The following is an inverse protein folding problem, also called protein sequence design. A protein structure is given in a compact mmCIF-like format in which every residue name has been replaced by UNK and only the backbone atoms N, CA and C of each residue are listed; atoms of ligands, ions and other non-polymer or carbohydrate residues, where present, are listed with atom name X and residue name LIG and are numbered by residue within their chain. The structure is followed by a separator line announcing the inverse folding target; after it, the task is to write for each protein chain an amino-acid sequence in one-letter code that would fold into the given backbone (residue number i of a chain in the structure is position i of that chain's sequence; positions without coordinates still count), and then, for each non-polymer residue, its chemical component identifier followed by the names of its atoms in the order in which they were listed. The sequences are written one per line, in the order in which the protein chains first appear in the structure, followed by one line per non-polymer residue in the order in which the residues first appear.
data_IF_200740017954
#
_entry.id   IF_200740017954
#
_cell.length_a   1.000
_cell.length_b   1.000
_cell.length_c   1.000
_cell.angle_alpha   90.00
_cell.angle_beta   90.00
_cell.angle_gamma   90.00
#
_symmetry.space_group_name_H-M   'P 1'
#
loop_
_entity.id
_entity.type
_entity.pdbx_description
1 polymer ?
#
# COMPACT_ATOMS: atom_id res chain seq x y z
N UNK A 1 -6.06 11.14 -21.79
CA UNK A 1 -5.53 12.60 -20.61
C UNK A 1 -4.29 13.11 -20.19
N UNK A 2 -3.98 14.04 -19.85
CA UNK A 2 -2.69 14.44 -19.20
C UNK A 2 -2.16 14.57 -17.68
N UNK A 3 -1.85 13.74 -17.59
CA UNK A 3 -0.98 13.54 -15.93
C UNK A 3 -0.20 13.60 -15.54
N UNK A 4 0.83 14.52 -14.59
CA UNK A 4 2.16 14.56 -13.66
C UNK A 4 2.13 13.48 -12.88
N UNK A 5 3.31 12.53 -13.02
CA UNK A 5 3.31 11.44 -11.73
C UNK A 5 5.07 11.64 -11.11
N UNK A 6 5.10 12.08 -10.25
CA UNK A 6 6.51 11.95 -9.51
C UNK A 6 6.79 11.21 -8.93
N UNK A 7 7.53 10.39 -9.40
CA UNK A 7 8.51 9.09 -8.90
C UNK A 7 9.25 9.32 -7.97
N UNK A 8 9.19 8.35 -7.03
CA UNK A 8 10.25 8.46 -5.99
C UNK A 8 11.08 6.54 -5.70
N UNK A 9 12.25 6.89 -6.34
CA UNK A 9 12.46 5.08 -6.02
C UNK A 9 12.90 4.55 -4.65
N UNK A 10 13.26 5.77 -4.11
CA UNK A 10 13.71 5.48 -2.88
C UNK A 10 15.06 4.75 -3.10
N UNK A 11 15.14 3.55 -1.87
CA UNK A 11 16.32 2.68 -1.55
C UNK A 11 16.31 1.63 -1.34
N UNK A 12 17.15 0.44 -1.55
CA UNK A 12 17.53 -0.65 -2.15
C UNK A 12 16.22 -1.24 -3.33
N UNK A 13 15.45 -2.28 -3.02
CA UNK A 13 14.70 -2.76 -4.35
C UNK A 13 13.64 -1.75 -5.01
N UNK A 14 13.54 -0.07 -4.38
CA UNK A 14 12.86 0.77 -4.58
C UNK A 14 13.14 0.92 -5.87
N UNK A 15 14.47 1.46 -6.93
CA UNK A 15 14.40 1.63 -7.86
C UNK A 15 14.27 0.49 -8.69
N UNK A 16 14.13 -0.72 -8.45
CA UNK A 16 13.82 -1.76 -9.12
C UNK A 16 12.01 -2.20 -9.88
N UNK A 17 11.89 -1.71 -8.58
CA UNK A 17 10.10 -1.99 -8.54
C UNK A 17 9.55 -1.00 -8.80
N UNK A 18 10.03 0.60 -9.00
CA UNK A 18 9.43 1.26 -9.45
C UNK A 18 9.46 1.76 -10.84
N UNK A 19 10.81 1.21 -11.50
CA UNK A 19 10.60 1.05 -12.52
C UNK A 19 9.98 -0.07 -13.16
N UNK A 20 9.39 -1.07 -12.81
CA UNK A 20 8.44 -1.74 -13.21
C UNK A 20 7.23 -0.66 -12.93
N UNK A 21 6.86 -0.47 -12.45
CA UNK A 21 5.41 0.16 -12.34
C UNK A 21 5.52 1.28 -13.03
N UNK A 22 6.71 2.17 -13.36
CA UNK A 22 6.74 3.34 -14.53
C UNK A 22 6.39 2.36 -16.18
N UNK A 23 6.88 1.59 -16.35
CA UNK A 23 7.12 0.74 -17.46
C UNK A 23 5.56 0.52 -17.98
N UNK A 24 4.55 -0.17 -16.79
CA UNK A 24 3.29 -0.50 -16.93
C UNK A 24 2.52 0.56 -17.52
N UNK A 25 2.73 1.33 -16.48
CA UNK A 25 2.37 2.97 -16.88
C UNK A 25 2.75 3.75 -17.81
N UNK A 26 3.60 3.82 -18.35
CA UNK A 26 3.83 4.15 -19.95
C UNK A 26 3.47 3.23 -21.11
N UNK A 27 3.34 1.75 -20.72
CA UNK A 27 2.46 0.88 -21.81
C UNK A 27 1.06 1.42 -21.76
N UNK A 28 0.50 1.77 -20.74
CA UNK A 28 -0.89 1.83 -20.40
C UNK A 28 -1.29 3.34 -21.63
N UNK A 29 -0.30 3.64 -20.86
CA UNK A 29 -0.66 5.54 -21.41
C UNK A 29 -0.10 5.45 -23.13
N UNK A 30 0.23 4.78 -23.98
CA UNK A 30 0.94 4.66 -25.38
C UNK A 30 -0.78 3.64 -25.76
N UNK A 31 -0.96 2.81 -24.91
CA UNK A 31 -1.92 2.27 -25.49
C UNK A 31 -3.63 2.94 -25.91
N UNK A 32 -3.78 3.36 -24.33
CA UNK A 32 -5.07 4.32 -24.52
C UNK A 32 -4.77 5.76 -24.56
N UNK A 33 -3.73 6.26 -25.47
CA UNK A 33 -3.45 7.53 -26.08
C UNK A 33 -3.71 8.74 -24.32
N UNK A 34 -3.00 8.17 -23.59
CA UNK A 34 -2.51 8.88 -22.33
C UNK A 34 -1.14 9.44 -22.76
N UNK A 35 -1.25 10.69 -21.96
CA UNK A 35 0.30 11.82 -22.10
C UNK A 35 0.66 11.12 -19.84
N UNK A 36 0.79 10.71 -19.64
CA UNK A 36 2.09 10.68 -18.51
C UNK A 36 3.31 11.06 -18.51
N UNK A 37 3.72 12.40 -17.93
CA UNK A 37 4.96 12.97 -17.25
C UNK A 37 5.24 12.53 -16.29
N UNK A 38 6.72 11.40 -16.63
CA UNK A 38 7.40 11.64 -15.12
C UNK A 38 8.31 12.52 -14.31
N UNK A 39 8.48 12.73 -13.52
CA UNK A 39 9.46 13.40 -13.19
C UNK A 39 10.18 12.46 -11.54
N UNK A 40 11.36 11.92 -11.49
CA UNK A 40 12.24 11.36 -10.57
C UNK A 40 12.86 12.59 -10.09
N UNK A 41 12.96 11.81 -8.26
CA UNK A 41 12.95 12.75 -7.81
C UNK A 41 13.94 12.04 -6.11
N UNK A 42 14.86 12.21 -5.65
CA UNK A 42 15.42 11.30 -4.35
C UNK A 42 14.14 11.60 -3.27
N UNK A 43 14.30 10.54 -2.89
CA UNK A 43 13.77 10.23 -1.05
C UNK A 43 14.49 9.55 -0.30
N UNK A 44 14.35 9.70 1.03
CA UNK A 44 14.99 8.86 1.71
C UNK A 44 16.64 8.53 1.77
N UNK A 45 17.18 7.55 1.71
CA UNK A 45 18.47 7.00 1.94
C UNK A 45 19.66 8.11 0.86
N UNK A 46 18.45 7.26 -0.32
CA UNK A 46 19.27 8.46 -1.84
C UNK A 46 19.00 9.49 -1.66
N UNK A 47 18.42 10.63 -0.86
CA UNK A 47 18.04 11.48 -0.82
C UNK A 47 19.49 11.85 0.41
N UNK A 48 19.29 11.14 1.60
CA UNK A 48 20.28 11.78 2.52
C UNK A 48 21.78 12.10 1.97
N UNK A 49 21.93 10.79 1.12
CA UNK A 49 23.42 10.60 0.21
C UNK A 49 23.51 11.98 -0.76
N UNK A 50 22.77 11.92 -1.43
CA UNK A 50 22.95 13.22 -2.82
C UNK A 50 22.71 14.46 -2.01
N UNK A 51 21.86 14.51 -0.81
CA UNK A 51 21.14 16.31 -0.35
C UNK A 51 21.23 16.30 1.39
N UNK A 52 22.16 15.43 2.15
CA UNK A 52 22.33 15.76 3.45
C UNK A 52 20.86 15.52 4.04
N UNK A 53 19.66 15.48 3.66
CA UNK A 53 18.40 15.01 3.92
C UNK A 53 17.35 14.37 3.50
N UNK A 54 16.72 13.25 4.33
CA UNK A 54 15.64 12.04 3.85
C UNK A 54 14.88 12.72 2.96
N UNK A 55 14.16 14.12 3.04
CA UNK A 55 13.02 14.60 2.14
C UNK A 55 13.83 16.03 2.03
N UNK A 56 14.38 16.42 0.80
CA UNK A 56 14.41 17.51 -0.31
C UNK A 56 13.21 18.84 -0.10
N UNK A 57 13.41 19.78 0.18
CA UNK A 57 12.16 20.63 0.08
C UNK A 57 11.40 20.51 -1.34
N UNK A 58 12.56 20.73 -2.23
CA UNK A 58 11.87 20.69 -4.06
C UNK A 58 11.23 18.96 -4.07
N UNK A 59 11.87 18.37 -3.75
CA UNK A 59 10.72 16.87 -3.58
C UNK A 59 9.72 17.16 -3.14
N UNK A 60 9.40 17.53 -2.22
CA UNK A 60 8.08 17.81 -1.33
C UNK A 60 7.46 18.66 -2.33
N UNK A 61 7.76 19.50 -2.55
CA UNK A 61 7.05 20.67 -3.54
C UNK A 61 6.47 20.33 -4.74
N UNK A 62 7.66 19.25 -5.68
CA UNK A 62 7.31 18.75 -7.24
C UNK A 62 5.88 18.04 -6.50
N UNK A 63 6.08 16.83 -5.14
CA UNK A 63 5.04 15.89 -5.09
C UNK A 63 3.54 16.72 -4.70
N UNK A 64 3.60 17.53 -4.25
CA UNK A 64 2.36 18.58 -3.84
C UNK A 64 1.94 19.43 -5.29
N UNK A 65 2.36 19.42 -5.82
CA UNK A 65 1.97 19.79 -7.37
C UNK A 65 1.59 18.84 -8.43
N UNK A 66 1.88 17.46 -8.09
CA UNK A 66 1.53 16.29 -9.00
C UNK A 66 0.23 15.73 -8.81
N UNK A 67 -0.20 15.43 -9.84
CA UNK A 67 -1.58 14.55 -10.19
C UNK A 67 -1.03 13.54 -9.31
N UNK A 68 -0.41 12.97 -8.87
CA UNK A 68 -0.02 11.52 -8.28
C UNK A 68 1.33 11.34 -7.67
N UNK A 69 1.84 10.67 -6.82
CA UNK A 69 2.88 10.40 -6.42
C UNK A 69 3.16 8.77 -6.12
N UNK A 70 4.13 8.45 -6.68
CA UNK A 70 4.82 6.65 -7.05
C UNK A 70 5.77 6.79 -5.76
N UNK A 71 6.57 6.13 -5.09
CA UNK A 71 6.88 5.68 -3.79
C UNK A 71 7.95 4.23 -4.12
N UNK A 72 8.62 3.69 -4.36
CA UNK A 72 9.09 2.71 -4.14
C UNK A 72 9.40 1.81 -2.95
N UNK A 73 10.59 2.39 -2.63
CA UNK A 73 11.14 2.07 -0.94
C UNK A 73 11.68 2.53 -0.31
N UNK A 74 11.71 2.84 1.20
CA UNK A 74 12.43 3.60 2.17
C UNK A 74 13.61 3.16 3.03
N UNK A 75 14.84 3.39 3.61
CA UNK A 75 15.39 2.57 4.35
C UNK A 75 16.18 1.92 4.16
N UNK A 76 17.08 1.20 5.02
CA UNK A 76 18.56 0.64 5.06
C UNK A 76 19.64 0.77 6.33
N UNK A 77 19.93 -0.33 6.60
CA UNK A 77 21.16 -0.45 7.72
C UNK A 77 22.32 0.96 7.47
N UNK A 78 22.46 0.97 6.02
CA UNK A 78 23.44 2.21 6.22
C UNK A 78 23.32 3.44 6.69
N UNK A 79 22.14 3.49 7.26
CA UNK A 79 21.64 5.17 7.74
C UNK A 79 21.44 4.69 9.33
N UNK A 80 21.49 3.70 10.14
CA UNK A 80 20.81 3.15 11.41
C UNK A 80 21.33 3.58 12.27
N UNK A 81 23.07 4.38 12.14
CA UNK A 81 23.44 5.13 12.96
C UNK A 81 23.13 6.74 13.42
N UNK A 82 22.43 7.27 11.92
CA UNK A 82 21.56 8.26 12.18
C UNK A 82 20.89 8.51 13.32
N UNK A 83 21.03 9.92 13.93
CA UNK A 83 19.47 10.42 14.95
C UNK A 83 18.23 10.05 14.41
N UNK A 84 17.16 9.30 14.86
CA UNK A 84 15.48 8.87 14.23
C UNK A 84 15.21 10.04 13.52
N UNK A 85 14.91 11.36 13.50
CA UNK A 85 14.81 12.19 12.44
C UNK A 85 15.69 12.64 11.13
N UNK A 86 16.35 11.80 11.23
CA UNK A 86 17.55 12.09 10.12
C UNK A 86 17.36 10.48 9.36
N UNK A 87 16.78 9.27 9.87
CA UNK A 87 16.85 7.92 9.45
C UNK A 87 15.97 8.59 7.80
N UNK A 88 16.06 7.68 6.91
CA UNK A 88 15.12 7.16 5.67
C UNK A 88 13.67 7.30 5.88
N UNK A 89 13.12 7.01 7.31
CA UNK A 89 12.09 6.76 7.65
C UNK A 89 11.20 8.14 7.96
N UNK A 90 12.08 9.19 8.38
CA UNK A 90 11.91 9.86 8.59
C UNK A 90 11.96 11.22 7.61
N UNK A 91 11.86 11.14 6.03
CA UNK A 91 11.46 11.88 5.20
C UNK A 91 10.35 11.24 4.55
N UNK A 92 9.87 9.83 4.78
CA UNK A 92 8.36 9.21 4.60
C UNK A 92 7.63 9.58 5.43
N UNK A 93 7.68 10.24 6.74
CA UNK A 93 6.86 11.01 7.29
C UNK A 93 6.99 11.91 7.34
N UNK A 94 7.66 12.48 6.97
CA UNK A 94 7.87 14.27 6.42
C UNK A 94 6.77 14.33 5.24
N UNK A 95 6.90 13.60 4.25
CA UNK A 95 6.35 13.65 3.06
C UNK A 95 4.67 13.42 3.12
N UNK A 96 4.41 12.16 3.77
CA UNK A 96 2.77 11.93 4.56
C UNK A 96 2.33 12.99 5.31
N UNK A 97 3.15 13.76 6.19
CA UNK A 97 2.72 14.67 6.93
C UNK A 97 2.58 15.83 5.97
N UNK A 98 3.67 16.40 4.89
CA UNK A 98 3.38 17.65 4.11
C UNK A 98 2.61 17.26 2.90
N UNK A 99 2.38 16.41 2.67
CA UNK A 99 0.96 16.32 1.69
C UNK A 99 -0.01 15.83 2.27
N UNK A 100 -0.73 16.03 3.30
CA UNK A 100 -1.98 16.24 4.32
C UNK A 100 -2.23 14.99 4.29
N UNK A 101 -1.14 13.70 3.86
CA UNK A 101 -2.15 12.40 4.09
C UNK A 101 -2.07 11.58 5.48
N UNK A 102 -4.22 11.31 5.42
CA UNK A 102 -4.51 10.86 6.36
C UNK A 102 -4.99 9.21 6.51
N UNK A 103 -5.36 8.75 5.18
CA UNK A 103 -5.68 7.46 4.74
C UNK A 103 -4.66 6.86 3.85
N UNK A 104 -4.52 5.46 4.45
CA UNK A 104 -3.93 4.41 3.92
C UNK A 104 -4.84 3.38 3.68
N UNK A 105 -4.35 2.56 2.09
CA UNK A 105 -5.39 1.50 1.74
C UNK A 105 -4.73 0.38 1.46
N UNK A 106 -4.62 -0.78 2.24
CA UNK A 106 -3.93 -1.77 1.77
C UNK A 106 -4.95 -2.70 1.30
N UNK A 107 -5.15 -3.25 0.11
CA UNK A 107 -5.97 -4.32 -0.34
C UNK A 107 -5.36 -5.97 -0.24
N UNK A 108 -5.77 -6.42 0.03
CA UNK A 108 -5.34 -7.77 0.87
C UNK A 108 -5.98 -8.87 -0.29
N UNK A 109 -5.92 -9.04 -1.62
CA UNK A 109 -6.60 -9.96 -2.56
C UNK A 109 -5.95 -11.09 -2.89
N UNK A 110 -6.83 -12.33 -3.10
CA UNK A 110 -6.12 -13.53 -3.86
C UNK A 110 -6.11 -13.15 -4.72
N UNK A 111 -4.75 -13.63 -5.63
CA UNK A 111 -4.70 -13.93 -6.97
C UNK A 111 -4.75 -15.13 -7.30
N UNK A 112 -5.83 -15.44 -8.04
CA UNK A 112 -6.58 -17.15 -8.22
C UNK A 112 -5.45 -17.60 -8.68
N UNK A 113 -4.36 -17.25 -9.85
CA UNK A 113 -3.44 -18.42 -9.88
C UNK A 113 -1.88 -18.73 -8.99
N UNK A 114 -2.15 -17.88 -7.79
CA UNK A 114 -1.39 -18.13 -6.77
C UNK A 114 -2.22 -18.61 -5.40
N UNK A 115 -3.11 -18.94 -5.09
CA UNK A 115 -3.81 -19.48 -4.17
C UNK A 115 -2.88 -20.75 -3.55
N UNK A 116 -2.41 -21.63 -4.27
CA UNK A 116 -1.38 -22.26 -3.63
C UNK A 116 -0.27 -22.12 -2.55
N UNK A 117 0.20 -20.79 -2.81
CA UNK A 117 0.99 -19.81 -1.60
C UNK A 117 1.03 -19.48 -0.57
N UNK A 118 -0.92 -19.62 -0.36
CA UNK A 118 -1.34 -19.35 1.13
C UNK A 118 -0.99 -20.45 1.81
N UNK A 119 -0.67 -19.93 3.34
CA UNK A 119 -0.50 -20.70 4.16
C UNK A 119 -1.70 -21.36 4.91
N UNK A 120 -2.68 -20.96 4.57
CA UNK A 120 -4.21 -21.20 4.77
C UNK A 120 -4.60 -22.67 3.92
N UNK A 121 -4.72 -23.75 5.19
CA UNK A 121 -6.18 -24.58 4.26
C UNK A 121 -7.03 -23.80 2.99
N UNK A 122 -7.47 -24.20 2.24
CA UNK A 122 -8.81 -23.50 1.06
C UNK A 122 -9.69 -23.53 2.01
N UNK A 123 -10.16 -24.32 2.75
CA UNK A 123 -11.77 -23.93 3.75
C UNK A 123 -11.72 -23.03 4.79
N UNK A 124 -10.45 -22.27 4.68
CA UNK A 124 -10.06 -21.31 5.68
C UNK A 124 -9.74 -19.93 4.93
N UNK A 125 -9.25 -20.20 3.48
CA UNK A 125 -9.06 -18.50 2.71
C UNK A 125 -10.38 -18.27 2.58
N UNK A 126 -11.51 -19.18 1.62
CA UNK A 126 -12.27 -18.78 0.79
C UNK A 126 -11.87 -17.61 -0.23
N UNK A 127 -12.89 -16.96 -0.67
CA UNK A 127 -12.02 -15.58 -1.58
C UNK A 127 -12.17 -14.46 -1.11
N UNK A 128 -10.74 -14.39 -0.70
CA UNK A 128 -10.24 -13.24 -0.06
C UNK A 128 -10.03 -12.20 -1.02
N UNK A 129 -10.58 -11.41 -0.32
CA UNK A 129 -10.98 -9.62 -0.97
C UNK A 129 -11.30 -8.69 0.14
N UNK A 130 -10.09 -8.19 0.87
CA UNK A 130 -10.55 -7.60 2.13
C UNK A 130 -9.46 -5.94 2.06
N UNK A 131 -9.83 -5.05 2.44
CA UNK A 131 -9.24 -3.76 2.35
C UNK A 131 -9.08 -3.49 4.11
N UNK A 132 -7.66 -3.13 4.07
CA UNK A 132 -7.49 -2.42 5.43
C UNK A 132 -7.18 -0.87 5.19
N UNK A 133 -8.42 -0.34 5.32
CA UNK A 133 -8.36 1.43 5.81
C UNK A 133 -7.14 2.07 7.31
N UNK A 134 -6.45 2.14 6.99
CA UNK A 134 -5.63 2.35 8.68
C UNK A 134 -5.47 4.19 8.43
N UNK A 135 -5.51 4.73 9.63
CA UNK A 135 -5.15 5.89 9.69
C UNK A 135 -3.69 6.79 9.64
N UNK A 136 -2.99 7.11 9.24
CA UNK A 136 -1.84 7.10 8.60
C UNK A 136 -1.22 8.70 9.24
N UNK A 137 -2.00 9.76 10.27
CA UNK A 137 -1.62 11.04 10.43
C UNK A 137 -1.63 11.08 12.42
N UNK A 138 -2.19 9.76 12.79
CA UNK A 138 -2.13 10.14 14.11
C UNK A 138 -1.46 8.95 15.18
N UNK A 139 -2.16 8.48 16.31
CA UNK A 139 -1.47 7.60 16.66
C UNK A 139 0.04 7.81 17.31
N UNK A 140 0.22 6.64 17.45
CA UNK A 140 1.84 6.82 18.29
C UNK A 140 2.72 6.92 17.17
N UNK A 141 2.63 7.13 16.17
CA UNK A 141 3.88 7.62 15.37
C UNK A 141 3.85 8.77 15.74
N UNK A 142 2.79 9.64 15.61
CA UNK A 142 2.98 11.01 15.51
C UNK A 142 2.72 11.91 16.84
N UNK A 143 2.66 11.00 17.72
CA UNK A 143 2.29 11.27 19.21
C UNK A 143 3.07 11.82 20.13
N UNK A 144 3.26 12.17 21.12
CA UNK A 144 4.50 12.86 22.06
C UNK A 144 5.35 12.05 22.54
N UNK A 145 6.64 11.81 22.60
CA UNK A 145 7.38 10.69 22.62
C UNK A 145 8.57 11.79 23.86
N UNK A 146 9.03 10.23 24.25
CA UNK A 146 10.13 11.14 25.10
C UNK A 146 11.37 9.74 25.73
N UNK A 147 12.29 10.86 26.41
CA UNK A 147 13.26 9.68 27.05
C UNK A 147 13.71 10.28 27.73
N UNK A 148 14.25 10.35 29.08
CA UNK A 148 14.71 10.37 30.40
C UNK A 148 15.66 9.45 30.91
N UNK A 149 17.34 10.15 31.33
CA UNK A 149 17.73 9.02 32.35
C UNK A 149 18.05 9.78 33.58
N UNK A 150 17.45 8.55 34.36
CA UNK A 150 17.72 9.22 36.21
C UNK A 150 18.20 8.30 36.76
N UNK A 151 19.55 8.23 37.76
CA UNK A 151 19.74 7.75 38.95
C UNK A 151 20.12 6.38 38.35
N UNK A 152 20.69 6.22 36.92
CA UNK A 152 21.19 4.83 35.81
C UNK A 152 19.53 4.38 35.77
N UNK A 153 18.30 4.91 35.82
CA UNK A 153 17.30 4.09 34.54
C UNK A 153 16.77 5.22 33.96
N UNK A 154 16.88 4.29 32.60
CA UNK A 154 16.50 4.88 31.59
C UNK A 154 14.81 4.42 31.84
N UNK A 155 13.90 6.08 30.91
CA UNK A 155 12.68 5.67 30.90
C UNK A 155 12.63 6.01 29.49
N UNK A 156 11.63 5.25 28.24
CA UNK A 156 11.07 5.95 27.32
C UNK A 156 9.46 5.88 27.07
N UNK A 157 8.97 6.64 26.54
CA UNK A 157 7.71 6.43 25.72
C UNK A 157 7.24 7.34 24.48
N UNK A 158 6.00 6.77 24.33
CA UNK A 158 5.63 7.25 23.09
C UNK A 158 4.15 7.22 23.53
N UNK A 159 3.02 7.98 23.19
CA UNK A 159 1.68 8.77 23.28
C UNK A 159 0.62 8.29 22.41
N UNK A 160 -0.03 7.18 22.47
CA UNK A 160 -1.38 7.11 21.86
C UNK A 160 -2.32 7.93 21.77
N UNK A 161 -2.62 9.00 20.67
CA UNK A 161 -3.91 9.88 20.92
C UNK A 161 -4.42 10.12 19.39
N UNK A 162 -5.85 10.17 19.96
CA UNK A 162 -6.73 10.60 18.44
C UNK A 162 -7.92 11.56 19.28
N UNK A 163 -8.01 12.19 18.29
CA UNK A 163 -9.08 13.54 18.51
C UNK A 163 -10.09 12.79 17.92
N UNK A 164 -11.72 13.45 18.08
CA UNK A 164 -12.57 13.27 16.98
C UNK A 164 -12.66 13.84 15.85
N UNK A 165 -11.74 14.64 15.29
CA UNK A 165 -12.17 15.05 13.59
C UNK A 165 -11.07 14.11 13.06
N UNK A 166 -10.55 13.74 13.62
CA UNK A 166 -9.16 12.80 13.02
C UNK A 166 -9.51 11.25 12.23
N UNK A 167 -10.62 10.93 13.76
CA UNK A 167 -11.48 9.34 13.69
C UNK A 167 -12.85 9.73 12.55
N UNK A 168 -13.07 10.94 12.72
CA UNK A 168 -14.32 11.19 11.72
C UNK A 168 -13.60 11.33 10.60
N UNK A 169 -13.02 11.97 9.90
CA UNK A 169 -12.31 11.87 8.63
C UNK A 169 -11.79 10.46 8.32
N UNK A 170 -10.83 9.70 8.56
CA UNK A 170 -11.04 8.46 8.43
C UNK A 170 -12.16 7.35 8.49
N UNK A 171 -13.16 7.34 9.40
CA UNK A 171 -14.34 6.43 9.31
C UNK A 171 -14.90 7.11 8.29
N UNK A 172 -15.10 8.56 8.14
CA UNK A 172 -15.92 8.45 6.74
C UNK A 172 -15.67 7.83 5.40
N UNK A 173 -14.12 8.27 4.83
CA UNK A 173 -13.40 7.33 4.02
C UNK A 173 -13.65 5.86 4.16
N UNK A 174 -13.44 4.81 5.14
CA UNK A 174 -13.78 3.65 5.22
C UNK A 174 -15.34 3.25 4.95
N UNK A 175 -16.36 4.06 5.48
CA UNK A 175 -17.60 3.85 5.13
C UNK A 175 -17.95 4.18 3.97
N UNK A 176 -17.05 5.54 3.12
CA UNK A 176 -17.75 5.09 1.49
C UNK A 176 -16.89 3.81 0.75
N UNK A 177 -15.78 3.23 1.10
CA UNK A 177 -15.17 2.36 0.59
C UNK A 177 -16.13 1.50 0.97
N UNK A 178 -16.66 1.03 2.17
CA UNK A 178 -17.68 -0.13 2.37
C UNK A 178 -18.52 -0.19 1.62
N UNK A 179 -19.40 1.06 1.34
CA UNK A 179 -21.18 1.29 0.50
C UNK A 179 -20.50 0.39 -1.20
N UNK A 180 -19.47 1.12 -1.32
CA UNK A 180 -18.76 0.67 -2.78
C UNK A 180 -18.70 -0.79 -3.16
N UNK A 181 -18.47 -1.50 -1.97
CA UNK A 181 -18.04 -3.19 -2.05
C UNK A 181 -19.20 -3.81 -1.15
N UNK A 182 -19.01 -4.71 -0.41
CA UNK A 182 -20.31 -5.22 0.25
C UNK A 182 -20.84 -4.99 1.43
N UNK A 183 -21.05 -3.67 1.61
CA UNK A 183 -21.46 -2.90 2.37
C UNK A 183 -20.49 -3.57 4.08
N UNK A 184 -20.00 -3.92 4.62
CA UNK A 184 -19.25 -4.30 5.85
C UNK A 184 -18.24 -4.06 6.25
N UNK A 185 -18.19 -3.26 7.25
CA UNK A 185 -16.88 -2.58 7.72
C UNK A 185 -16.95 -3.09 9.24
N UNK A 186 -15.44 -3.63 9.66
CA UNK A 186 -15.07 -4.09 10.70
C UNK A 186 -14.12 -2.91 11.11
N UNK A 187 -14.51 -2.25 12.43
CA UNK A 187 -13.75 -1.12 13.49
C UNK A 187 -13.16 -2.09 14.08
N UNK A 188 -11.51 -1.97 14.42
CA UNK A 188 -10.10 -2.70 14.84
C UNK A 188 -9.71 -1.70 15.77
N UNK A 189 -10.07 -1.98 17.30
CA UNK A 189 -9.42 -0.98 18.55
C UNK A 189 -9.22 -1.85 19.57
N UNK A 190 -9.04 -1.13 20.71
CA UNK A 190 -8.85 -1.88 21.70
C UNK A 190 -8.95 -0.71 22.95
N UNK A 191 -10.50 -1.09 22.98
CA UNK A 191 -11.36 -0.21 23.59
C UNK A 191 -11.80 -0.80 25.00
N UNK A 192 -11.56 -1.84 25.43
CA UNK A 192 -11.63 -2.68 26.87
C UNK A 192 -10.20 -2.33 27.56
N UNK A 193 -9.10 -1.38 26.90
CA UNK A 193 -7.98 -1.09 27.52
C UNK A 193 -7.47 0.39 27.35
N UNK A 194 -7.86 0.85 26.07
CA UNK A 194 -7.40 2.09 25.87
C UNK A 194 -8.41 3.24 25.58
N UNK A 195 -7.78 4.52 26.54
CA UNK A 195 -9.34 5.23 26.25
C UNK A 195 -9.19 5.79 24.98
N UNK A 196 -8.02 6.09 24.35
CA UNK A 196 -7.48 6.27 22.42
C UNK A 196 -8.93 5.57 21.88
N UNK A 197 -8.48 4.53 22.19
CA UNK A 197 -9.24 3.60 21.31
C UNK A 197 -11.17 3.21 22.03
N UNK A 198 -11.08 3.98 23.19
CA UNK A 198 -12.66 3.91 23.75
C UNK A 198 -13.42 5.30 22.83
N UNK A 199 -12.28 6.06 22.44
CA UNK A 199 -13.13 7.55 21.77
C UNK A 199 -13.21 6.81 20.58
N UNK A 200 -12.11 6.14 19.79
CA UNK A 200 -12.59 5.26 18.41
C UNK A 200 -13.57 4.99 18.02
N UNK A 201 -14.20 4.16 18.98
CA UNK A 201 -15.19 3.01 19.08
C UNK A 201 -16.31 4.32 19.47
N UNK A 202 -16.18 5.20 19.81
CA UNK A 202 -17.65 5.88 20.41
C UNK A 202 -17.95 6.24 18.89
N UNK A 203 -17.00 7.22 18.08
CA UNK A 203 -16.93 8.48 17.58
C UNK A 203 -17.51 7.13 15.68
N UNK A 204 -16.48 5.96 15.90
CA UNK A 204 -17.08 5.29 14.39
C UNK A 204 -18.66 4.63 14.95
N UNK A 205 -19.08 4.41 15.51
CA UNK A 205 -20.14 4.17 16.28
C UNK A 205 -21.53 5.16 15.86
N UNK A 206 -21.16 6.24 16.37
CA UNK A 206 -22.07 7.28 15.92
C UNK A 206 -22.35 7.86 14.71
N UNK A 207 -20.96 7.47 14.09
CA UNK A 207 -21.23 7.80 11.96
C UNK A 207 -21.71 7.04 11.54
N UNK A 208 -22.30 5.92 12.27
CA UNK A 208 -22.99 4.94 11.30
C UNK A 208 -24.45 5.08 11.18
N UNK A 209 -24.75 5.82 12.23
CA UNK A 209 -26.22 6.35 11.61
C UNK A 209 -26.07 7.12 10.74
N UNK A 210 -25.03 7.59 10.07
CA UNK A 210 -25.25 8.34 8.79
C UNK A 210 -25.23 7.21 7.39
N UNK A 211 -23.93 6.64 7.86
CA UNK A 211 -24.13 5.30 6.76
C UNK A 211 -24.61 4.37 7.05
N UNK A 212 -26.02 4.11 7.49
CA UNK A 212 -26.90 3.14 8.07
C UNK A 212 -27.13 1.74 6.82
N UNK A 213 -26.34 1.51 5.80
CA UNK A 213 -26.45 0.78 5.11
C UNK A 213 -25.06 0.12 4.90
N UNK A 214 -24.11 0.42 5.96
CA UNK A 214 -23.45 -0.42 6.33
C UNK A 214 -23.30 -1.10 7.06
N UNK A 215 -22.89 -2.57 7.38
CA UNK A 215 -23.49 -3.31 8.26
C UNK A 215 -21.70 -3.17 9.54
N UNK A 216 -21.69 -2.30 10.75
CA UNK A 216 -20.86 -2.26 11.32
C UNK A 216 -20.11 -3.30 12.50
N UNK A 217 -19.14 -3.62 12.42
CA UNK A 217 -18.93 -4.84 13.55
C UNK A 217 -17.76 -3.98 14.06
N UNK A 218 -17.44 -4.46 15.32
CA UNK A 218 -16.26 -4.18 15.95
C UNK A 218 -15.42 -5.32 16.67
N UNK A 219 -14.13 -5.06 16.34
CA UNK A 219 -13.06 -6.89 16.82
C UNK A 219 -12.13 -5.70 17.57
N UNK A 220 -11.77 -6.08 18.77
CA UNK A 220 -10.42 -5.98 19.57
C UNK A 220 -9.27 -6.49 18.68
N UNK A 221 -7.98 -6.07 18.26
CA UNK A 221 -7.14 -5.59 17.75
C UNK A 221 -6.39 -7.07 17.34
N UNK A 222 -6.53 -8.16 18.90
CA UNK A 222 -6.15 -9.62 18.79
C UNK A 222 -6.93 -10.27 18.80
N UNK A 223 -8.08 -10.06 18.91
CA UNK A 223 -9.23 -11.10 18.12
C UNK A 223 -9.15 -11.14 16.67
N UNK A 224 -9.27 -9.52 16.20
CA UNK A 224 -8.73 -9.42 14.48
C UNK A 224 -7.75 -10.09 14.37
N UNK A 225 -6.79 -9.90 14.59
CA UNK A 225 -5.25 -10.84 14.23
C UNK A 225 -5.87 -12.25 14.10
N UNK A 226 -6.72 -12.90 15.10
CA UNK A 226 -6.67 -14.31 15.14
C UNK A 226 -7.69 -14.56 14.34
N UNK A 227 -8.32 -13.74 14.17
CA UNK A 227 -9.58 -14.20 12.99
C UNK A 227 -9.23 -14.14 11.28
N UNK A 228 -8.13 -13.45 11.19
CA UNK A 228 -7.17 -13.51 9.86
C UNK A 228 -7.06 -14.72 9.65
N UNK A 229 -6.62 -15.23 10.72
CA UNK A 229 -6.02 -16.46 10.17
C UNK A 229 -7.29 -18.09 10.08
N UNK A 230 -8.33 -17.57 11.13
CA UNK A 230 -9.21 -18.22 11.10
C UNK A 230 -10.17 -18.37 10.33
N UNK A 231 -10.61 -17.23 9.41
CA UNK A 231 -11.15 -16.91 8.44
C UNK A 231 -11.67 -15.61 8.03
N UNK A 232 -10.38 -15.11 6.95
CA UNK A 232 -10.13 -14.02 6.37
C UNK A 232 -11.27 -13.37 5.09
N UNK A 233 -12.09 -14.29 4.93
CA UNK A 233 -13.30 -14.06 3.86
C UNK A 233 -14.52 -13.46 4.51
N UNK A 234 -14.60 -13.04 6.31
CA UNK A 234 -15.43 -12.50 6.60
C UNK A 234 -15.29 -11.51 6.64
N UNK A 235 -14.06 -10.68 6.43
CA UNK A 235 -13.56 -9.19 6.08
C UNK A 235 -14.11 -8.63 4.94
N UNK A 236 -14.50 -7.41 4.52
CA UNK A 236 -14.31 -6.63 3.74
C UNK A 236 -13.49 -5.32 3.98
N UNK A 237 -13.96 -4.22 4.27
CA UNK A 237 -13.07 -3.14 5.03
C UNK A 237 -12.54 -3.34 6.38
N UNK A 238 -11.84 -3.31 6.71
CA UNK A 238 -10.89 -3.20 8.28
C UNK A 238 -10.84 -1.72 7.76
N UNK A 239 -11.60 -1.11 9.11
CA UNK A 239 -10.69 0.22 9.53
C UNK A 239 -10.19 0.34 10.99
N UNK A 240 -8.97 1.01 11.11
CA UNK A 240 -8.01 0.91 12.27
C UNK A 240 -7.39 1.96 12.37
N UNK A 241 -6.45 2.19 13.29
CA UNK A 241 -5.55 3.54 13.73
C UNK A 241 -4.40 2.42 13.21
N UNK A 242 -3.28 3.38 13.23
CA UNK A 242 -2.21 3.84 12.30
C UNK A 242 -1.53 2.62 12.82
N UNK A 243 -0.74 2.41 14.28
CA UNK A 243 0.16 0.98 14.53
C UNK A 243 -0.62 -0.60 14.68
N UNK A 244 -1.89 -0.55 15.25
CA UNK A 244 -2.81 -1.72 14.76
C UNK A 244 -2.62 -1.85 13.11
N UNK A 245 -3.36 -0.84 12.38
CA UNK A 245 -3.48 -1.25 11.07
C UNK A 245 -2.28 -1.38 9.93
N UNK A 246 -1.13 -1.23 10.19
CA UNK A 246 0.57 -1.10 9.89
C UNK A 246 0.59 -2.77 10.41
N UNK A 247 0.85 -3.14 11.58
CA UNK A 247 0.63 -4.71 12.46
C UNK A 247 -0.26 -5.68 11.29
N UNK A 248 -1.45 -5.24 11.11
CA UNK A 248 -2.99 -6.11 10.99
C UNK A 248 -2.63 -6.34 9.23
N UNK A 249 -2.20 -5.41 8.71
CA UNK A 249 -1.57 -5.39 7.22
C UNK A 249 -0.83 -6.23 6.65
N UNK A 250 0.64 -6.18 8.00
CA UNK A 250 1.34 -7.12 7.23
C UNK A 250 1.38 -8.94 7.40
N UNK A 251 0.37 -8.68 8.60
CA UNK A 251 -0.49 -10.16 8.83
C UNK A 251 -0.76 -10.49 7.97
N UNK A 252 -1.77 -9.49 7.58
CA UNK A 252 -2.72 -10.30 6.31
C UNK A 252 -1.88 -10.35 4.68
N UNK A 253 -1.23 -9.64 4.82
CA UNK A 253 0.00 -9.93 3.35
C UNK A 253 0.45 -11.16 3.66
N UNK A 254 0.62 -12.17 4.97
CA UNK A 254 1.01 -13.33 4.70
C UNK A 254 -0.24 -14.18 4.45
N UNK A 255 -1.21 -14.29 4.32
CA UNK A 255 -2.54 -14.74 3.89
C UNK A 255 -2.36 -15.20 2.66
N UNK A 256 -1.57 -14.53 1.59
CA UNK A 256 -1.67 -14.31 -0.21
C UNK A 256 -0.07 -14.88 -0.40
N UNK A 257 0.98 -15.06 0.42
CA UNK A 257 1.66 -15.84 0.23
C UNK A 257 3.16 -14.69 0.16
N UNK A 258 3.24 -13.66 -0.48
CA UNK A 258 4.05 -12.86 -0.49
C UNK A 258 3.85 -11.66 0.15
N UNK A 259 4.70 -10.53 1.04
CA UNK A 259 4.11 -8.86 1.13
C UNK A 259 4.52 -8.66 -0.58
N UNK A 260 5.07 -9.03 -1.34
CA UNK A 260 5.01 -8.24 -2.80
C UNK A 260 4.06 -8.76 -3.48
N UNK A 261 3.27 -8.86 -2.95
CA UNK A 261 2.12 -8.94 -3.81
C UNK A 261 0.88 -8.14 -3.58
N UNK A 262 1.28 -7.23 -2.32
CA UNK A 262 0.46 -6.37 -1.70
C UNK A 262 0.80 -4.50 -2.24
N UNK A 263 -0.25 -4.47 -2.72
CA UNK A 263 -0.08 -2.86 -3.36
C UNK A 263 -0.77 -1.66 -1.86
N UNK A 264 -0.15 -0.23 -2.12
CA UNK A 264 -0.68 0.92 -1.05
C UNK A 264 -1.27 2.00 -1.77
N UNK A 265 -2.22 2.66 -1.25
CA UNK A 265 -2.48 3.81 -1.56
C UNK A 265 -2.58 4.77 0.04
N UNK A 266 -2.47 5.95 -0.40
CA UNK A 266 -2.51 6.61 0.97
C UNK A 266 -3.23 8.28 0.16
N UNK A 267 -4.06 8.34 0.75
CA UNK A 267 -4.93 9.53 0.49
C UNK A 267 -4.93 11.06 1.38
N UNK A 268 -5.21 11.90 0.87
CA UNK A 268 -5.17 13.70 2.17
C UNK A 268 -5.67 14.33 1.36
N UNK A 269 -5.24 15.71 1.71
CA UNK A 269 -5.43 16.83 1.19
C UNK A 269 -5.29 17.02 -0.40
N UNK A 270 -3.96 16.34 -0.64
CA UNK A 270 -3.49 17.02 -1.77
C UNK A 270 -3.14 15.50 -2.66
N UNK A 271 -2.04 15.63 -3.38
CA UNK A 271 -2.02 14.37 -4.59
C UNK A 271 -1.59 13.09 -3.83
N UNK A 272 -2.39 12.12 -3.84
CA UNK A 272 -2.08 10.64 -3.44
C UNK A 272 -1.18 10.16 -4.00
N UNK A 273 -0.62 9.18 -2.67
CA UNK A 273 0.32 8.44 -2.88
C UNK A 273 0.78 6.71 -3.28
N UNK A 274 0.97 6.57 -4.07
CA UNK A 274 1.14 4.93 -4.26
C UNK A 274 2.05 4.13 -3.92
N UNK A 275 2.46 3.22 -3.36
CA UNK A 275 3.54 2.41 -3.06
C UNK A 275 3.19 0.92 -3.02
N UNK A 276 3.93 -0.02 -2.78
CA UNK A 276 3.91 -1.62 -2.32
C UNK A 276 3.86 -1.46 -0.54
N UNK A 277 3.73 -2.14 0.06
CA UNK A 277 3.63 -1.92 0.83
C UNK A 277 5.36 -2.74 1.94
N UNK A 278 5.88 -3.25 1.10
CA UNK A 278 7.24 -4.01 1.23
C UNK A 278 7.82 -3.01 1.34
N UNK A 279 9.05 -3.64 2.46
CA UNK A 279 10.04 -2.40 2.96
C UNK A 279 11.72 -2.40 1.51
N UNK A 280 12.28 -1.98 1.56
CA UNK A 280 13.79 -1.60 0.88
C UNK A 280 13.91 -3.23 0.74
N UNK A 281 14.24 -3.72 1.21
CA UNK A 281 14.70 -5.04 1.38
C UNK A 281 15.78 -5.26 1.00
N UNK A 282 17.57 -5.05 1.28
CA UNK A 282 18.58 -4.02 0.61
C UNK A 282 19.16 -5.27 0.55
N UNK A 283 19.19 -6.63 0.77
CA UNK A 283 19.84 -8.13 0.15
C UNK A 283 19.22 -8.13 -0.77
N UNK A 284 18.38 -8.18 -1.31
CA UNK A 284 18.16 -8.24 -2.92
C UNK A 284 18.27 -7.24 -3.52
N UNK A 285 18.78 -5.46 -3.13
CA UNK A 285 19.02 -4.87 -4.33
C UNK A 285 20.20 -4.87 -5.45
N UNK A 286 19.53 -5.04 -6.84
CA UNK A 286 21.25 -5.07 -7.52
C UNK A 286 20.84 -6.65 -8.28
N UNK A 287 20.11 -7.70 -7.50
CA UNK A 287 20.11 -9.44 -7.90
C UNK A 287 18.92 -9.25 -8.74
N UNK A 288 18.09 -8.53 -9.46
CA UNK A 288 16.79 -8.66 -9.78
C UNK A 288 15.99 -9.61 -9.78
N UNK A 289 15.66 -9.77 -7.80
CA UNK A 289 15.22 -10.83 -7.54
C UNK A 289 13.97 -10.11 -6.50
N UNK A 290 13.78 -8.66 -7.08
CA UNK A 290 12.28 -8.25 -6.47
C UNK A 290 11.19 -8.68 -7.15
N UNK A 291 10.05 -8.80 -6.61
CA UNK A 291 8.93 -9.14 -7.19
C UNK A 291 8.11 -7.35 -7.78
N UNK A 292 8.18 -7.11 -8.63
CA UNK A 292 7.21 -6.02 -8.45
C UNK A 292 5.87 -6.22 -8.74
N UNK A 293 5.33 -7.02 -8.40
CA UNK A 293 3.74 -7.31 -8.65
C UNK A 293 3.24 -6.19 -7.55
N UNK A 294 3.48 -6.01 -6.47
CA UNK A 294 3.12 -5.04 -5.82
C UNK A 294 2.98 -3.91 -6.08
N UNK A 295 4.33 -3.52 -6.60
CA UNK A 295 4.13 -2.15 -7.45
C UNK A 295 3.52 -1.87 -8.50
N UNK A 296 3.28 -3.04 -9.18
CA UNK A 296 2.43 -2.96 -10.30
C UNK A 296 1.18 -2.57 -10.30
N UNK A 297 0.37 -3.57 -8.98
CA UNK A 297 -0.94 -2.90 -8.61
C UNK A 297 -1.12 -1.97 -7.67
N UNK A 298 -0.15 -1.66 -7.05
CA UNK A 298 -0.45 0.15 -6.70
C UNK A 298 -0.47 1.11 -8.01
N UNK A 299 0.35 0.83 -9.39
CA UNK A 299 -0.07 1.70 -10.22
C UNK A 299 -1.27 1.83 -10.67
N UNK A 300 -2.00 0.13 -10.61
CA UNK A 300 -3.67 0.03 -11.39
C UNK A 300 -4.33 0.27 -10.17
N UNK A 301 -4.09 0.80 -8.65
CA UNK A 301 -4.73 1.61 -8.05
C UNK A 301 -4.33 3.04 -8.44
N UNK A 302 -3.36 3.68 -8.89
CA UNK A 302 -3.21 5.34 -9.06
C UNK A 302 -3.99 5.02 -10.42
N UNK A 303 -3.84 4.45 -11.52
CA UNK A 303 -5.63 4.56 -12.60
C UNK A 303 -6.47 4.54 -12.28
N UNK A 304 -6.99 3.80 -10.87
CA UNK A 304 -8.56 3.74 -11.11
C UNK A 304 -9.17 4.83 -9.88
N UNK A 305 -8.13 4.77 -8.70
CA UNK A 305 -8.50 5.55 -7.84
C UNK A 305 -7.96 7.20 -7.81
N UNK A 306 -6.79 7.37 -8.56
CA UNK A 306 -6.84 8.73 -8.88
C UNK A 306 -7.01 9.31 -10.24
N UNK A 307 -7.33 8.58 -10.75
CA UNK A 307 -7.25 8.80 -12.81
C UNK A 307 -8.81 8.55 -13.14
N UNK A 308 -9.50 7.90 -12.29
CA UNK A 308 -10.77 7.40 -12.75
C UNK A 308 -10.82 6.29 -14.30
N UNK A 309 -9.44 6.01 -14.13
CA UNK A 309 -9.21 4.79 -15.47
C UNK A 309 -9.09 3.60 -15.04
N UNK A 310 -10.95 2.65 -15.11
CA UNK A 310 -10.83 1.64 -13.99
C UNK A 310 -10.31 0.94 -15.57
N UNK A 311 -10.82 1.31 -16.21
CA UNK A 311 -10.53 0.00 -17.95
C UNK A 311 -9.41 -0.09 -17.90
N UNK A 312 -8.23 0.92 -17.68
CA UNK A 312 -6.76 0.46 -18.41
C UNK A 312 -6.60 0.05 -16.61
N UNK A 313 -6.66 0.15 -15.81
CA UNK A 313 -6.18 -0.78 -14.31
C UNK A 313 -6.74 -2.24 -14.80
N UNK A 314 -7.66 -2.00 -14.92
CA UNK A 314 -8.19 -3.97 -15.03
C UNK A 314 -7.98 -4.89 -16.26
N UNK A 315 -7.01 -4.11 -17.50
CA UNK A 315 -6.22 -4.54 -18.07
C UNK A 315 -5.29 -5.08 -18.09
N UNK A 316 -4.38 -4.47 -17.13
CA UNK A 316 -3.45 -4.71 -16.57
C UNK A 316 -3.81 -5.70 -15.68
N UNK A 317 -4.89 -5.67 -14.84
CA UNK A 317 -4.61 -6.87 -13.91
C UNK A 317 -5.14 -8.16 -14.60
N UNK A 318 -5.64 -8.18 -15.54
CA UNK A 318 -6.21 -9.03 -16.47
C UNK A 318 -4.59 -10.11 -16.63
N UNK A 319 -4.04 -8.73 -17.55
CA UNK A 319 -2.82 -9.37 -18.31
C UNK A 319 -1.99 -10.19 -16.83
N UNK A 320 -1.66 -9.28 -15.94
CA UNK A 320 -0.90 -9.74 -14.70
C UNK A 320 -1.65 -10.96 -14.60
N UNK A 321 -2.85 -11.44 -14.17
CA UNK A 321 -3.08 -12.68 -14.08
C UNK A 321 -3.11 -13.77 -15.51
N UNK A 322 -3.08 -13.52 -16.74
CA UNK A 322 -2.68 -14.37 -17.77
C UNK A 322 -1.24 -14.79 -17.63
N UNK A 323 -0.11 -13.68 -17.50
CA UNK A 323 1.22 -14.52 -16.84
C UNK A 323 1.23 -15.57 -15.65
N UNK A 324 0.76 -14.99 -14.64
CA UNK A 324 0.68 -15.67 -13.80
C UNK A 324 0.49 -17.38 -14.20
N UNK A 325 -1.43 -17.59 -14.71
CA UNK A 325 -1.85 -18.76 -15.07
C UNK A 325 -0.61 -19.07 -15.83
N UNK A 326 -0.04 -18.70 -16.90
CA UNK A 326 0.95 -19.34 -18.21
C UNK A 326 2.16 -19.46 -16.70
N UNK A 327 2.27 -19.69 -15.75
CA UNK A 327 3.23 -20.11 -14.76
C UNK A 327 4.55 -19.44 -13.86
N UNK A 328 4.33 -18.41 -14.91
CA UNK A 328 5.72 -17.38 -14.37
C UNK A 328 5.64 -16.91 -13.01
N UNK A 329 6.80 -17.05 -12.30
CA UNK A 329 6.87 -16.50 -11.04
C UNK A 329 8.09 -15.53 -10.76
N UNK A 330 8.30 -15.08 -9.77
CA UNK A 330 9.38 -14.41 -9.16
C UNK A 330 10.14 -14.98 -8.12
N UNK A 331 11.16 -15.07 -7.62
CA UNK A 331 11.55 -16.03 -6.51
C UNK A 331 11.14 -16.12 -5.52
N UNK A 332 10.40 -15.42 -4.98
CA UNK A 332 9.73 -15.29 -3.58
C UNK A 332 8.20 -16.00 -3.68
N UNK A 333 7.98 -16.16 -5.06
CA UNK A 333 6.18 -16.61 -4.80
C UNK A 333 6.54 -17.80 -6.02
N UNK A 334 7.47 -18.55 -6.26
CA UNK A 334 7.63 -19.76 -6.69
C UNK A 334 7.89 -20.64 -5.85
N UNK A 335 6.86 -21.90 -7.42
CA UNK A 335 6.01 -23.07 -7.02
C UNK A 335 7.12 -24.31 -7.66
N UNK A 336 6.55 -25.59 -7.39
CA UNK A 336 7.23 -27.06 -8.29
C UNK A 336 6.56 -26.48 -9.59
N UNK A 337 7.47 -26.62 -10.86
CA UNK A 337 7.05 -26.53 -11.98
C UNK A 337 7.00 -25.20 -12.13
N UNK A 338 7.15 -24.11 -11.93
CA UNK A 338 7.00 -22.79 -12.08
C UNK A 338 8.07 -22.18 -12.88
N UNK A 339 8.00 -21.60 -14.00
CA UNK A 339 8.84 -20.61 -14.94
C UNK A 339 9.41 -18.68 -14.10
N UNK A 340 10.68 -19.45 -13.30
CA UNK A 340 11.08 -18.25 -11.75
C UNK A 340 11.59 -17.43 -12.97
N UNK A 341 11.49 -16.37 -12.78
CA UNK A 341 12.32 -15.04 -14.08
C UNK A 341 12.89 -14.35 -12.77
N UNK A 342 13.22 -13.28 -13.06
CA UNK A 342 13.84 -12.08 -12.70
C UNK A 342 12.85 -10.87 -12.63
N UNK A 343 12.58 -9.98 -11.59
CA UNK A 343 11.51 -8.86 -11.49
C UNK A 343 11.52 -7.90 -13.16
N UNK A 344 12.87 -7.81 -13.50
CA UNK A 344 12.80 -7.36 -15.61
C UNK A 344 12.79 -7.65 -16.22
N UNK A 345 12.75 -9.35 -15.94
CA UNK A 345 12.03 -10.09 -17.24
C UNK A 345 10.55 -10.45 -17.06
N UNK A 346 10.08 -10.71 -15.75
CA UNK A 346 8.16 -10.95 -15.18
C UNK A 346 8.02 -9.53 -16.07
N UNK A 347 8.39 -8.22 -15.86
CA UNK A 347 7.75 -7.03 -16.07
C UNK A 347 8.02 -6.93 -17.65
N UNK A 348 8.72 -7.63 -18.59
CA UNK A 348 8.82 -7.36 -19.96
C UNK A 348 8.05 -8.14 -20.35
N UNK A 349 7.49 -9.50 -19.55
CA UNK A 349 6.45 -10.71 -20.21
C UNK A 349 5.07 -9.74 -19.97
N UNK A 350 4.93 -9.05 -18.73
CA UNK A 350 3.65 -8.61 -18.48
C UNK A 350 3.29 -7.57 -19.69
N UNK A 351 4.42 -6.75 -20.45
CA UNK A 351 4.04 -5.75 -21.08
C UNK A 351 3.86 -6.30 -22.57
N UNK A 352 4.14 -7.57 -22.57
CA UNK A 352 4.65 -8.61 -24.04
C UNK A 352 2.72 -8.84 -23.87
N UNK A 353 2.39 -9.59 -22.90
CA UNK A 353 0.91 -9.92 -22.85
C UNK A 353 -0.38 -9.19 -22.47
N UNK A 354 -0.10 -7.83 -22.09
CA UNK A 354 -0.84 -6.28 -21.95
C UNK A 354 -0.53 -5.67 -23.86
N UNK A 355 0.33 -5.52 -24.45
CA UNK A 355 0.54 -5.60 -25.93
C UNK A 355 -1.06 -6.54 -26.84
N UNK A 356 -0.32 -8.08 -26.52
CA UNK A 356 -0.98 -8.80 -27.08
C UNK A 356 -2.37 -8.83 -27.05
N UNK A 357 -2.74 -8.81 -26.04
CA UNK A 357 -4.29 -8.57 -25.17
C UNK A 357 -5.27 -7.34 -25.94
N UNK A 358 -4.36 -6.38 -25.83
CA UNK A 358 -4.74 -4.93 -26.69
C UNK A 358 -5.46 -5.14 -28.23
N UNK A 359 -4.34 -5.52 -28.59
CA UNK A 359 -4.43 -6.18 -30.06
C UNK A 359 -5.37 -6.71 -30.58
N UNK A 360 -6.07 -8.02 -29.84
CA UNK A 360 -7.39 -8.94 -29.64
C UNK A 360 -8.20 -8.11 -29.52
N UNK A 361 -7.79 -7.45 -28.80
CA UNK A 361 -9.40 -6.70 -28.08
C UNK A 361 -9.83 -5.75 -29.74
N UNK A 362 -9.13 -5.04 -30.27
CA UNK A 362 -9.05 -3.81 -31.38
C UNK A 362 -9.84 -5.19 -32.95
N UNK A 363 -8.99 -6.13 -32.80
CA UNK A 363 -9.05 -7.22 -33.73
C UNK A 363 -10.53 -7.41 -34.06
N UNK A 364 -11.33 -7.90 -32.83
CA UNK A 364 -12.22 -8.60 -32.83
C UNK A 364 -13.87 -7.77 -32.09
N UNK A 365 -13.52 -6.78 -31.70
CA UNK A 365 -14.69 -5.63 -31.11
C UNK A 365 -14.84 -5.91 -29.77
N UNK A 366 -13.93 -6.23 -29.10
CA UNK A 366 -14.41 -5.96 -27.42
C UNK A 366 -14.13 -5.23 -26.86
N UNK A 367 -14.95 -4.07 -26.78
CA UNK A 367 -15.11 -2.91 -26.41
C UNK A 367 -13.74 -2.79 -25.24
N UNK A 368 -13.01 -2.36 -25.00
CA UNK A 368 -12.09 -2.10 -24.25
C UNK A 368 -12.68 -0.81 -23.15
#
# INVERSE_FOLDING_TARGET
MKKKIVLLPGDGIGPEVTRAAAAVLRETAHEFNHEFEFVELPLGGAAIDAAGTPLPTETLDACRKADAVFLGAVGGPKWDALPVGKRPESGLLGLRKGMGLFVNVRPVKLIEPLRGLSPLKPERLGDLDLEIVRELSGGMYFGERGNVAENGVERAWDTESYSTPEIERIAAFAYTRAESRTRRLCSVDKANVLTSSQLWRRTVTAMNAVYSSVKLEHLYVDNAAMQFTLKPSQFDVVLSSNMFGDILSDAAAALVGSIGLIPSASFGDQAPLFEPIHGSAPSLAGTDSANPIGSILSATMMLRDAFGLSLEADWVEQSLTRVLSAGYRTPDIAEPKARVVGGSVFTEILREEMQRTFEHAERYGWGV
#
